data_IF_093390337380
#
_entry.id   IF_093390337380
#
_cell.length_a   1.000
_cell.length_b   1.000
_cell.length_c   1.000
_cell.angle_alpha   90.00
_cell.angle_beta   90.00
_cell.angle_gamma   90.00
#
_symmetry.space_group_name_H-M   'P 1'
#
loop_
_entity.id
_entity.type
_entity.pdbx_description
1 polymer ?
#
# COMPACT_ATOMS: atom_id res chain seq x y z
N UNK A 1 -3.16 3.35 -4.52
CA UNK A 1 -2.53 4.98 -4.49
C UNK A 1 -2.15 4.90 -6.02
N UNK A 2 -2.73 5.91 -6.49
CA UNK A 2 -2.58 6.48 -8.01
C UNK A 2 -1.45 7.26 -8.11
N UNK A 3 -0.26 7.14 -8.15
CA UNK A 3 1.06 8.53 -9.00
C UNK A 3 1.27 8.02 -9.99
N UNK A 4 0.74 8.80 -11.59
CA UNK A 4 1.95 9.36 -12.21
C UNK A 4 0.64 10.65 -12.96
N UNK A 5 1.22 12.09 -12.66
CA UNK A 5 1.58 12.70 -13.73
C UNK A 5 2.62 12.83 -14.80
N UNK A 6 2.20 12.51 -15.94
CA UNK A 6 3.75 13.09 -16.77
C UNK A 6 2.79 13.91 -17.90
N UNK A 7 3.60 15.25 -17.55
CA UNK A 7 3.66 16.00 -18.23
C UNK A 7 4.77 16.72 -19.78
N UNK A 8 4.93 16.25 -21.11
CA UNK A 8 5.95 16.42 -21.72
C UNK A 8 5.20 17.54 -22.51
N UNK A 9 6.35 18.45 -22.47
CA UNK A 9 6.36 19.89 -23.30
C UNK A 9 7.04 19.72 -24.44
N UNK A 10 6.41 19.12 -25.60
CA UNK A 10 7.05 19.42 -26.58
C UNK A 10 7.14 21.04 -27.33
N UNK A 11 8.10 21.89 -27.50
CA UNK A 11 8.46 23.26 -27.90
C UNK A 11 8.61 22.52 -29.17
N UNK A 12 7.44 22.84 -30.00
CA UNK A 12 7.87 23.08 -31.72
C UNK A 12 5.74 23.30 -32.33
N UNK A 13 5.79 24.88 -32.33
CA UNK A 13 4.68 25.39 -33.66
C UNK A 13 2.85 25.36 -32.14
N UNK A 14 3.24 26.26 -31.97
CA UNK A 14 1.53 27.13 -31.97
C UNK A 14 0.26 26.22 -31.35
N UNK A 15 0.68 25.23 -31.44
CA UNK A 15 -0.58 24.02 -31.12
C UNK A 15 -0.37 23.45 -29.69
N UNK A 16 -0.90 23.76 -28.71
CA UNK A 16 -0.65 22.60 -27.47
C UNK A 16 -1.72 21.58 -27.51
N UNK A 17 -1.07 20.53 -27.67
CA UNK A 17 -1.59 19.26 -27.68
C UNK A 17 -1.60 18.47 -26.59
N UNK A 18 -2.15 18.58 -25.35
CA UNK A 18 -2.28 17.64 -24.32
C UNK A 18 -3.23 16.31 -24.60
N UNK A 19 -2.37 15.37 -24.81
CA UNK A 19 -1.92 13.53 -24.54
C UNK A 19 -2.27 13.31 -22.92
N UNK A 20 -3.62 13.25 -22.68
CA UNK A 20 -3.97 12.43 -21.60
C UNK A 20 -3.71 11.05 -21.83
N UNK A 21 -3.17 10.38 -21.25
CA UNK A 21 -3.25 8.42 -21.13
C UNK A 21 -3.56 8.18 -20.14
N UNK A 22 -4.79 8.09 -19.98
CA UNK A 22 -5.27 7.17 -18.84
C UNK A 22 -4.98 5.47 -18.61
N UNK A 23 -4.50 5.31 -18.29
CA UNK A 23 -4.36 3.73 -17.74
C UNK A 23 -4.69 3.07 -16.75
N UNK A 24 -6.00 2.74 -17.15
CA UNK A 24 -6.69 1.81 -15.92
C UNK A 24 -6.76 0.15 -15.76
N UNK A 25 -5.49 -0.03 -14.86
CA UNK A 25 -5.36 -1.67 -14.44
C UNK A 25 -6.78 -2.22 -13.85
N UNK A 26 -7.52 -2.36 -14.50
CA UNK A 26 -8.48 -3.62 -13.86
C UNK A 26 -7.82 -5.22 -13.76
N UNK A 27 -7.96 -5.56 -12.29
CA UNK A 27 -7.13 -6.71 -12.04
C UNK A 27 -8.39 -7.44 -12.09
N UNK A 28 -8.50 -8.50 -13.21
CA UNK A 28 -9.69 -9.55 -12.96
C UNK A 28 -8.93 -10.74 -13.69
N UNK A 29 -8.86 -11.70 -12.99
CA UNK A 29 -8.45 -13.32 -12.97
C UNK A 29 -8.40 -13.51 -14.40
N UNK A 30 -6.93 -14.23 -14.56
CA UNK A 30 -6.42 -14.59 -16.26
C UNK A 30 -7.10 -14.08 -17.15
N UNK A 31 -5.47 -13.48 -17.82
CA UNK A 31 -5.41 -12.42 -19.03
C UNK A 31 -5.34 -10.87 -19.06
N UNK A 32 -4.25 -10.15 -19.03
CA UNK A 32 -4.29 -9.26 -19.35
C UNK A 32 -4.36 -8.64 -20.19
N UNK A 33 -5.40 -7.62 -20.47
CA UNK A 33 -5.92 -6.86 -21.15
C UNK A 33 -5.69 -5.53 -21.47
N UNK A 34 -4.69 -4.46 -21.80
CA UNK A 34 -4.45 -3.52 -22.40
C UNK A 34 -4.92 -2.70 -23.01
N UNK A 35 -6.29 -2.08 -22.57
CA UNK A 35 -7.26 -1.32 -23.52
C UNK A 35 -6.30 0.32 -23.71
N UNK A 36 -6.01 0.71 -24.57
CA UNK A 36 -6.16 1.81 -24.96
C UNK A 36 -6.63 2.80 -25.62
N UNK A 37 -7.66 3.32 -25.09
CA UNK A 37 -8.44 4.24 -24.93
C UNK A 37 -8.21 5.96 -25.66
N UNK A 38 -7.97 5.91 -26.68
CA UNK A 38 -7.93 7.28 -26.90
C UNK A 38 -9.10 8.62 -27.20
N UNK A 39 -9.20 9.28 -26.36
CA UNK A 39 -9.75 10.21 -25.71
C UNK A 39 -9.09 11.52 -27.15
N UNK A 40 -10.09 11.44 -28.18
CA UNK A 40 -10.32 12.67 -29.00
C UNK A 40 -11.00 13.75 -28.98
N UNK A 41 -10.46 14.71 -27.59
CA UNK A 41 -11.41 15.99 -27.44
C UNK A 41 -10.95 16.79 -29.00
N UNK A 42 -11.81 17.15 -29.35
CA UNK A 42 -12.02 18.09 -30.67
C UNK A 42 -12.61 19.16 -30.12
N UNK A 43 -11.80 20.41 -29.65
CA UNK A 43 -12.51 21.47 -28.91
C UNK A 43 -12.42 22.41 -30.21
N UNK A 44 -13.78 22.89 -30.09
CA UNK A 44 -14.47 23.64 -31.33
C UNK A 44 -14.25 24.79 -31.26
N UNK A 45 -13.38 25.61 -32.09
CA UNK A 45 -12.82 26.74 -32.16
C UNK A 45 -13.81 27.46 -31.62
N UNK A 46 -14.21 27.93 -30.59
CA UNK A 46 -15.10 28.93 -30.22
C UNK A 46 -14.80 30.23 -30.53
N UNK A 47 -15.76 30.61 -31.86
CA UNK A 47 -15.75 32.56 -31.93
C UNK A 47 -16.17 32.95 -30.52
N UNK A 48 -15.44 33.90 -30.97
CA UNK A 48 -15.20 35.24 -29.74
C UNK A 48 -16.79 35.32 -28.87
N UNK A 49 -17.22 35.48 -27.69
CA UNK A 49 -18.25 36.16 -27.29
C UNK A 49 -17.51 35.50 -25.23
N UNK A 50 -18.27 36.53 -24.69
CA UNK A 50 -17.70 36.76 -23.29
C UNK A 50 -17.21 36.15 -22.45
N UNK A 51 -16.40 36.08 -21.51
CA UNK A 51 -15.20 34.63 -20.95
C UNK A 51 -15.78 35.20 -19.18
N UNK A 52 -16.43 35.70 -18.34
CA UNK A 52 -16.99 35.54 -17.22
C UNK A 52 -17.99 34.74 -16.81
N UNK A 53 -18.84 34.27 -17.26
CA UNK A 53 -20.39 33.86 -16.84
C UNK A 53 -20.17 32.11 -16.56
N UNK A 54 -19.13 31.43 -17.96
CA UNK A 54 -19.26 30.12 -17.91
C UNK A 54 -18.31 29.33 -17.13
N UNK A 55 -17.45 30.18 -16.66
CA UNK A 55 -15.94 29.35 -15.80
C UNK A 55 -16.91 29.09 -14.75
N UNK A 56 -17.68 30.27 -13.73
CA UNK A 56 -18.48 29.50 -12.39
C UNK A 56 -18.79 28.67 -12.51
N UNK A 57 -19.85 28.54 -13.82
CA UNK A 57 -20.92 27.60 -13.70
C UNK A 57 -20.15 25.91 -13.85
N UNK A 58 -19.20 25.97 -14.58
CA UNK A 58 -18.44 24.59 -14.43
C UNK A 58 -17.35 24.43 -13.08
N UNK A 59 -16.70 25.19 -12.72
CA UNK A 59 -16.52 25.19 -10.81
C UNK A 59 -17.54 24.36 -9.84
N UNK A 60 -18.77 25.18 -10.26
CA UNK A 60 -20.32 24.84 -8.99
C UNK A 60 -20.74 23.38 -9.60
N UNK A 61 -20.26 22.92 -10.80
CA UNK A 61 -21.33 21.71 -11.21
C UNK A 61 -20.43 20.61 -10.13
N UNK A 62 -18.76 20.77 -10.34
CA UNK A 62 -17.61 19.86 -9.74
C UNK A 62 -17.05 19.82 -8.49
N UNK A 63 -18.11 20.70 -7.53
CA UNK A 63 -18.04 20.60 -6.61
C UNK A 63 -19.46 20.33 -5.84
N UNK A 64 -20.58 19.73 -6.38
CA UNK A 64 -21.62 19.22 -6.21
C UNK A 64 -21.78 17.27 -5.98
N UNK A 65 -20.69 17.29 -6.93
CA UNK A 65 -20.46 15.93 -7.50
C UNK A 65 -19.84 14.79 -6.51
N UNK A 66 -18.98 16.14 -5.93
CA UNK A 66 -18.01 15.30 -5.07
C UNK A 66 -18.41 15.45 -3.52
N UNK A 67 -19.56 15.88 -3.32
CA UNK A 67 -20.56 16.00 -1.74
C UNK A 67 -21.11 14.46 -1.54
N UNK A 68 -21.49 14.13 -2.52
CA UNK A 68 -22.77 12.88 -2.37
C UNK A 68 -21.87 11.37 -2.52
N UNK A 69 -20.68 11.01 -2.11
CA UNK A 69 -20.45 9.69 -1.43
C UNK A 69 -19.78 9.83 -0.02
N UNK A 70 -20.84 10.03 0.98
CA UNK A 70 -20.36 9.19 2.56
C UNK A 70 -21.63 8.96 2.80
N UNK A 71 -21.92 7.79 2.38
CA UNK A 71 -22.69 6.90 3.00
C UNK A 71 -21.97 5.94 4.03
N UNK A 72 -21.91 6.31 5.16
CA UNK A 72 -21.52 6.05 6.43
C UNK A 72 -22.43 4.82 7.10
N UNK A 73 -22.33 3.78 6.54
CA UNK A 73 -22.58 2.75 7.36
C UNK A 73 -22.27 2.19 8.26
N UNK A 74 -23.13 2.63 9.62
CA UNK A 74 -22.20 2.97 11.12
C UNK A 74 -22.85 1.59 11.60
N UNK A 75 -22.79 0.13 10.99
CA UNK A 75 -22.81 -0.92 11.16
C UNK A 75 -22.89 -1.11 12.77
N UNK A 76 -23.54 -1.61 13.76
CA UNK A 76 -23.14 -2.02 14.91
C UNK A 76 -21.89 -3.20 14.81
N UNK A 77 -20.68 -3.22 14.67
CA UNK A 77 -20.21 -4.14 15.03
C UNK A 77 -20.14 -4.85 16.46
N UNK A 78 -20.30 -5.48 16.53
CA UNK A 78 -19.68 -6.83 17.58
C UNK A 78 -18.39 -6.57 17.99
N UNK A 79 -17.92 -5.99 18.86
CA UNK A 79 -15.98 -5.45 19.19
C UNK A 79 -15.40 -6.83 19.81
N UNK A 80 -14.75 -7.62 18.59
CA UNK A 80 -14.11 -8.33 19.05
C UNK A 80 -12.84 -7.82 19.70
N UNK A 81 -12.50 -8.36 20.42
CA UNK A 81 -11.10 -8.06 21.82
C UNK A 81 -10.45 -8.78 22.00
N UNK A 82 -9.36 -8.66 21.66
CA UNK A 82 -8.01 -9.84 21.77
C UNK A 82 -8.17 -9.78 23.45
N UNK A 83 -8.28 -9.59 23.90
CA UNK A 83 -8.49 -9.95 25.70
C UNK A 83 -9.46 -11.13 25.61
N UNK A 84 -10.80 -11.13 24.81
CA UNK A 84 -11.58 -12.30 24.74
C UNK A 84 -11.03 -13.40 23.93
N UNK A 85 -9.85 -13.55 23.46
CA UNK A 85 -9.43 -14.64 22.66
C UNK A 85 -8.53 -15.58 23.49
N UNK A 86 -8.75 -16.67 23.31
CA UNK A 86 -7.79 -17.62 23.95
C UNK A 86 -6.67 -17.71 22.98
N UNK A 87 -5.36 -18.51 23.25
CA UNK A 87 -4.15 -18.73 23.07
C UNK A 87 -3.76 -20.10 23.12
N UNK A 88 -4.78 -20.64 22.24
CA UNK A 88 -4.86 -22.16 21.91
C UNK A 88 -4.15 -22.89 20.64
N UNK A 89 -3.38 -21.76 20.05
CA UNK A 89 -2.61 -22.26 18.96
C UNK A 89 -1.27 -21.85 19.52
N UNK A 90 0.00 -22.95 18.81
CA UNK A 90 0.89 -22.84 19.03
C UNK A 90 1.54 -22.68 17.12
N UNK A 91 2.23 -21.23 17.62
CA UNK A 91 2.91 -21.34 15.96
C UNK A 91 4.44 -21.13 16.10
N UNK A 92 4.85 -21.92 15.06
CA UNK A 92 6.39 -21.31 14.91
C UNK A 92 6.73 -20.98 13.67
N UNK A 93 7.65 -19.66 13.58
CA UNK A 93 8.07 -19.21 11.72
C UNK A 93 9.78 -19.15 12.23
N UNK A 94 9.96 -19.83 10.77
CA UNK A 94 11.33 -20.26 10.99
C UNK A 94 12.10 -19.83 9.46
N UNK A 95 12.94 -18.82 9.22
CA UNK A 95 13.38 -18.15 7.87
C UNK A 95 14.08 -20.06 7.84
N UNK A 96 14.38 -20.14 6.14
CA UNK A 96 14.63 -21.25 5.36
C UNK A 96 16.38 -21.15 5.38
N UNK A 97 16.86 -19.80 5.08
CA UNK A 97 18.00 -19.39 5.65
C UNK A 97 18.70 -19.75 6.47
N UNK A 98 19.48 -20.36 6.95
CA UNK A 98 20.12 -20.20 8.61
C UNK A 98 21.36 -19.17 8.15
N UNK A 99 21.57 -18.67 9.50
CA UNK A 99 22.84 -17.55 9.74
C UNK A 99 22.61 -16.15 8.85
N UNK A 100 21.14 -16.10 8.44
CA UNK A 100 20.49 -14.44 7.88
C UNK A 100 20.09 -13.69 9.27
N UNK A 101 20.41 -12.98 9.36
CA UNK A 101 19.72 -11.64 10.21
C UNK A 101 18.67 -10.64 9.41
N UNK A 102 18.80 -10.50 7.97
CA UNK A 102 17.93 -9.80 7.55
C UNK A 102 17.28 -10.29 6.64
N UNK A 103 16.38 -10.96 5.95
CA UNK A 103 15.18 -11.35 5.19
C UNK A 103 14.82 -10.28 3.70
N UNK A 104 15.25 -10.80 2.45
CA UNK A 104 14.83 -9.95 1.70
C UNK A 104 13.51 -10.37 0.87
N UNK A 105 12.78 -9.40 0.65
CA UNK A 105 11.41 -9.22 0.65
C UNK A 105 11.53 -9.49 -0.70
N UNK A 106 10.10 -10.84 -1.40
CA UNK A 106 10.23 -11.52 -2.63
C UNK A 106 11.44 -12.16 -3.15
N UNK A 107 12.27 -12.71 -1.99
CA UNK A 107 13.33 -13.75 -2.74
C UNK A 107 13.35 -14.61 -1.58
N UNK A 108 13.08 -14.53 0.02
CA UNK A 108 13.71 -15.13 0.87
C UNK A 108 11.91 -15.75 1.21
N UNK A 109 12.36 -17.10 1.95
CA UNK A 109 11.29 -17.70 2.30
C UNK A 109 11.25 -17.93 4.15
N UNK A 110 9.92 -18.15 4.65
CA UNK A 110 9.87 -18.54 6.07
C UNK A 110 9.04 -19.66 5.89
N UNK A 111 9.31 -20.67 6.94
CA UNK A 111 8.76 -21.92 6.97
C UNK A 111 7.51 -21.52 8.59
N UNK A 112 6.48 -21.59 7.84
CA UNK A 112 5.62 -21.07 9.22
C UNK A 112 4.54 -22.75 9.30
N UNK A 113 5.03 -22.75 10.78
CA UNK A 113 4.02 -23.89 10.84
C UNK A 113 3.32 -23.90 12.29
N UNK A 114 1.80 -24.53 12.08
CA UNK A 114 0.96 -24.15 13.40
C UNK A 114 0.29 -25.87 13.58
N UNK A 115 -0.13 -25.81 15.07
CA UNK A 115 -0.81 -26.75 15.42
C UNK A 115 -1.62 -26.27 16.67
N UNK A 116 -2.70 -27.19 17.11
CA UNK A 116 -3.04 -27.07 18.67
C UNK A 116 -1.91 -27.16 19.94
N UNK A 117 -1.94 -26.50 20.50
CA UNK A 117 -1.78 -26.91 21.82
C UNK A 117 -1.89 -27.68 22.67
N UNK A 118 -0.74 -28.92 23.02
CA UNK A 118 -1.71 -30.51 24.03
C UNK A 118 -2.98 -29.73 25.03
N UNK A 119 -2.42 -28.86 26.08
CA UNK A 119 -3.14 -28.18 26.75
C UNK A 119 -4.82 -27.73 26.45
N UNK A 120 -4.95 -27.19 25.29
CA UNK A 120 -6.02 -26.65 24.65
C UNK A 120 -6.75 -27.28 24.59
N UNK A 121 -8.15 -27.32 25.16
CA UNK A 121 -9.56 -28.01 25.01
C UNK A 121 -10.57 -27.66 23.82
N UNK A 122 -10.27 -27.68 22.94
CA UNK A 122 -11.69 -27.71 21.46
C UNK A 122 -12.90 -28.03 22.29
N UNK A 123 -13.09 -27.00 22.78
CA UNK A 123 -14.77 -27.10 22.73
C UNK A 123 -15.62 -27.09 21.45
N UNK A 124 -16.04 -28.20 21.49
CA UNK A 124 -16.91 -28.45 20.11
C UNK A 124 -17.42 -27.34 19.76
N UNK A 125 -18.37 -26.54 20.69
CA UNK A 125 -19.26 -25.27 20.49
C UNK A 125 -18.17 -24.26 19.35
N UNK A 126 -16.75 -24.35 20.09
CA UNK A 126 -16.03 -22.74 19.72
C UNK A 126 -14.79 -23.65 18.49
N UNK A 127 -15.07 -24.63 17.63
CA UNK A 127 -14.38 -25.11 16.73
C UNK A 127 -14.09 -24.18 15.85
N UNK A 128 -12.71 -23.71 15.56
CA UNK A 128 -12.54 -23.29 14.95
C UNK A 128 -12.03 -23.82 13.27
N UNK A 129 -13.08 -23.13 12.33
CA UNK A 129 -13.05 -24.13 10.97
C UNK A 129 -11.86 -23.83 9.96
N UNK A 130 -11.29 -22.30 10.06
CA UNK A 130 -10.65 -21.83 9.16
C UNK A 130 -9.59 -21.13 10.08
N UNK A 131 -8.10 -21.74 9.63
CA UNK A 131 -7.24 -20.88 10.59
C UNK A 131 -6.58 -19.54 9.46
N UNK A 132 -6.42 -18.63 9.61
CA UNK A 132 -6.04 -17.31 8.99
C UNK A 132 -4.30 -17.06 9.47
N UNK A 133 -3.45 -16.67 8.90
CA UNK A 133 -2.07 -16.48 9.35
C UNK A 133 -1.72 -14.89 8.96
N UNK A 134 -1.60 -14.26 9.88
CA UNK A 134 -1.25 -12.89 9.09
C UNK A 134 0.04 -12.66 9.89
N UNK A 135 1.12 -11.66 9.44
CA UNK A 135 1.90 -11.06 9.42
C UNK A 135 2.20 -9.96 10.50
N UNK A 136 2.82 -9.82 11.19
CA UNK A 136 2.69 -8.86 12.14
C UNK A 136 3.81 -8.08 12.93
N UNK A 137 3.51 -7.11 12.95
CA UNK A 137 5.12 -5.89 13.70
C UNK A 137 5.32 -5.97 14.76
N UNK A 138 6.60 -6.41 14.72
CA UNK A 138 6.97 -6.38 16.14
C UNK A 138 7.28 -4.86 17.21
N UNK A 139 7.29 -4.86 18.24
CA UNK A 139 6.95 -3.66 19.24
C UNK A 139 8.21 -2.51 18.46
N UNK A 140 9.28 -3.30 18.45
CA UNK A 140 10.28 -1.80 18.11
C UNK A 140 10.35 -1.54 16.72
N UNK A 141 9.28 -2.32 15.54
CA UNK A 141 8.87 -1.41 14.52
C UNK A 141 7.58 -0.77 14.86
N UNK A 142 7.09 -0.44 15.96
CA UNK A 142 5.97 0.50 16.16
C UNK A 142 6.38 1.64 16.71
N UNK A 143 7.55 2.06 17.18
CA UNK A 143 7.81 2.84 17.96
C UNK A 143 7.50 4.54 17.59
N UNK A 144 8.12 4.53 16.07
CA UNK A 144 8.07 6.01 15.36
C UNK A 144 6.77 6.02 14.31
N UNK A 145 5.75 4.79 14.45
CA UNK A 145 4.92 4.62 12.87
C UNK A 145 3.52 4.42 13.88
N UNK A 146 2.72 5.29 13.98
CA UNK A 146 1.19 5.17 14.98
C UNK A 146 0.55 4.58 14.14
N UNK A 147 0.39 4.34 12.73
CA UNK A 147 -0.10 3.79 11.64
C UNK A 147 0.31 2.05 11.89
N UNK A 148 1.18 1.60 13.02
CA UNK A 148 1.45 0.19 13.10
C UNK A 148 1.20 0.11 14.39
N UNK A 149 0.66 0.64 15.09
CA UNK A 149 0.24 0.71 16.58
C UNK A 149 -0.93 -0.51 16.86
N UNK A 150 -0.53 -1.77 17.69
CA UNK A 150 -1.39 -2.54 18.08
C UNK A 150 -2.67 -1.74 19.28
N UNK A 151 -3.63 -2.27 18.57
CA UNK A 151 -4.88 -1.85 19.92
C UNK A 151 -6.11 -3.11 20.22
N UNK A 152 -6.66 -3.30 21.00
CA UNK A 152 -6.69 -4.23 22.01
C UNK A 152 -8.31 -5.14 21.01
N UNK A 153 -9.53 -4.18 20.52
CA UNK A 153 -10.17 -4.12 19.40
C UNK A 153 -9.43 -4.71 18.44
N UNK A 154 -9.82 -5.64 17.61
CA UNK A 154 -9.14 -6.82 16.58
C UNK A 154 -9.39 -5.48 15.36
N UNK A 155 -10.81 -5.23 15.32
CA UNK A 155 -10.99 -4.44 13.79
C UNK A 155 -10.26 -3.39 13.72
N UNK A 156 -9.57 -2.59 15.01
CA UNK A 156 -9.10 -1.17 14.64
C UNK A 156 -7.47 -1.80 14.97
N UNK A 157 -6.77 -3.15 14.94
CA UNK A 157 -5.56 -3.40 15.24
C UNK A 157 -4.79 -3.16 13.89
N UNK A 158 -3.67 -2.36 13.98
CA UNK A 158 -2.93 -2.10 12.41
C UNK A 158 -1.69 -2.73 12.86
N UNK A 159 -1.55 -3.58 14.06
CA UNK A 159 -0.14 -3.96 13.88
C UNK A 159 -0.09 -5.30 13.15
N UNK A 160 -1.13 -6.00 12.25
CA UNK A 160 -1.31 -7.14 11.52
C UNK A 160 -1.83 -7.32 10.35
N UNK A 161 -1.18 -6.34 9.20
CA UNK A 161 -2.18 -5.70 8.25
C UNK A 161 -1.96 -6.98 7.05
N UNK A 162 -1.23 -7.98 6.97
CA UNK A 162 -0.72 -8.30 5.59
C UNK A 162 -1.44 -10.22 6.48
N UNK A 163 -2.18 -10.21 5.14
CA UNK A 163 -3.09 -12.25 5.26
C UNK A 163 -2.05 -12.59 4.66
N UNK A 164 -1.20 -13.78 5.26
CA UNK A 164 -0.60 -14.48 4.90
C UNK A 164 -1.24 -16.03 3.99
N UNK A 165 -1.91 -16.37 4.56
CA UNK A 165 -2.67 -17.47 4.36
C UNK A 165 -4.34 -17.71 4.79
N UNK A 166 -5.12 -18.39 4.51
CA UNK A 166 -6.24 -18.45 4.79
C UNK A 166 -6.45 -20.43 4.69
N UNK A 167 -6.68 -20.99 5.42
CA UNK A 167 -6.67 -22.32 5.13
C UNK A 167 -7.77 -23.04 6.12
N UNK A 168 -8.59 -24.11 5.74
CA UNK A 168 -9.51 -24.70 7.09
C UNK A 168 -8.53 -25.66 7.67
N UNK A 169 -8.97 -25.55 8.98
CA UNK A 169 -8.24 -26.25 10.17
C UNK A 169 -7.93 -28.16 9.93
N UNK A 170 -7.23 -28.08 10.14
CA UNK A 170 -6.85 -29.69 10.05
C UNK A 170 -6.21 -30.01 12.06
N UNK A 171 -6.64 -31.19 12.52
CA UNK A 171 -6.23 -31.07 13.92
C UNK A 171 -4.80 -31.74 13.51
N UNK A 172 -4.09 -31.69 12.23
CA UNK A 172 -2.41 -32.42 12.04
C UNK A 172 -1.57 -30.80 12.45
N UNK A 173 -0.94 -30.96 12.70
CA UNK A 173 0.21 -30.12 12.53
C UNK A 173 0.60 -29.37 10.55
N UNK A 174 -0.15 -28.59 10.45
CA UNK A 174 0.04 -27.64 9.30
C UNK A 174 1.62 -27.25 9.29
N UNK A 175 1.66 -27.01 7.35
CA UNK A 175 3.22 -26.26 7.43
C UNK A 175 3.34 -25.83 6.01
N UNK A 176 3.73 -24.67 6.05
CA UNK A 176 3.59 -23.84 4.83
C UNK A 176 5.03 -23.14 4.48
N UNK A 177 5.87 -23.13 3.45
CA UNK A 177 6.84 -22.41 2.70
C UNK A 177 6.44 -21.31 2.56
N UNK A 178 6.46 -19.92 3.30
CA UNK A 178 5.68 -18.80 2.67
C UNK A 178 7.12 -17.84 1.89
N UNK A 179 6.98 -17.63 0.94
CA UNK A 179 7.91 -16.44 0.09
C UNK A 179 7.29 -14.91 1.02
N UNK A 180 8.41 -14.03 1.48
CA UNK A 180 8.17 -12.97 1.52
C UNK A 180 7.63 -11.97 0.44
N UNK A 181 6.04 -11.29 0.51
CA UNK A 181 5.74 -10.31 -0.54
C UNK A 181 6.75 -9.35 -0.88
N UNK A 182 6.55 -8.90 -1.82
CA UNK A 182 7.22 -7.83 -2.26
C UNK A 182 7.14 -6.50 -1.96
N UNK A 183 5.40 -6.29 -1.38
CA UNK A 183 4.90 -5.39 -1.02
C UNK A 183 4.93 -5.05 0.44
N UNK A 184 5.95 -6.15 1.09
CA UNK A 184 6.24 -6.04 2.79
C UNK A 184 7.48 -5.14 2.61
N UNK A 185 6.97 -3.71 3.76
CA UNK A 185 7.44 -2.86 4.29
C UNK A 185 9.18 -3.33 4.80
N UNK A 186 10.17 -2.21 5.26
CA UNK A 186 11.46 -2.62 6.27
C UNK A 186 10.58 -2.93 7.58
N UNK A 187 11.15 -3.79 8.19
CA UNK A 187 10.79 -4.04 9.54
C UNK A 187 10.95 -5.20 10.08
N UNK A 188 10.98 -5.41 11.39
CA UNK A 188 11.21 -6.79 12.15
C UNK A 188 9.39 -7.00 12.15
N UNK A 189 9.55 -8.28 11.64
CA UNK A 189 8.39 -9.06 12.29
C UNK A 189 7.98 -10.42 13.04
N UNK A 190 6.75 -10.86 13.48
CA UNK A 190 6.43 -12.10 13.76
C UNK A 190 5.29 -12.65 13.05
N UNK A 191 5.09 -14.24 13.20
CA UNK A 191 3.39 -14.51 12.57
C UNK A 191 2.59 -14.57 13.86
N UNK A 192 1.22 -14.33 13.86
CA UNK A 192 0.35 -14.75 14.28
C UNK A 192 -1.05 -15.35 13.62
N UNK A 193 -1.26 -16.63 14.30
CA UNK A 193 -2.38 -16.90 13.35
C UNK A 193 -3.73 -17.22 14.52
N UNK A 194 -4.60 -16.81 13.49
CA UNK A 194 -6.31 -16.81 14.38
C UNK A 194 -6.94 -17.82 14.27
N UNK A 195 -7.48 -18.37 14.90
CA UNK A 195 -8.69 -19.37 14.77
C UNK A 195 -9.76 -18.47 13.92
N UNK A 196 -10.62 -18.96 13.34
CA UNK A 196 -12.04 -18.63 12.92
C UNK A 196 -13.10 -19.53 12.87
N UNK A 197 -13.68 -18.75 14.33
CA UNK A 197 -15.05 -20.18 14.17
C UNK A 197 -16.25 -19.87 13.06
N UNK A 198 -17.32 -20.43 13.14
CA UNK A 198 -18.47 -20.52 12.08
C UNK A 198 -18.71 -19.66 11.75
N UNK A 199 -19.11 -18.57 12.72
CA UNK A 199 -19.46 -17.02 12.46
C UNK A 199 -18.47 -16.11 11.93
N UNK A 200 -17.45 -16.82 11.03
CA UNK A 200 -16.34 -15.48 10.64
C UNK A 200 -15.18 -14.97 12.06
N UNK A 201 -15.98 -14.73 13.23
CA UNK A 201 -15.30 -14.29 14.13
C UNK A 201 -13.69 -14.81 14.51
N UNK A 202 -13.15 -14.08 14.85
CA UNK A 202 -11.62 -14.55 15.42
C UNK A 202 -11.80 -15.01 16.47
N UNK A 203 -11.77 -16.45 17.44
CA UNK A 203 -12.11 -17.20 18.47
C UNK A 203 -11.16 -17.40 19.35
N UNK A 204 -9.75 -18.14 18.59
CA UNK A 204 -8.81 -18.05 18.87
C UNK A 204 -7.60 -17.51 18.61
N UNK A 205 -6.33 -17.62 19.41
CA UNK A 205 -4.97 -16.82 18.21
C UNK A 205 -3.68 -18.10 19.00
N UNK A 206 -2.80 -17.92 18.02
CA UNK A 206 -1.37 -18.16 18.44
C UNK A 206 -0.66 -17.18 17.95
N UNK A 207 0.64 -16.94 18.87
CA UNK A 207 1.77 -16.28 17.75
C UNK A 207 3.36 -17.05 18.05
N UNK A 208 4.35 -16.39 17.13
CA UNK A 208 5.45 -17.21 17.39
C UNK A 208 6.33 -16.66 18.27
N UNK A 209 6.28 -15.41 18.79
CA UNK A 209 6.96 -15.04 19.68
C UNK A 209 6.51 -14.63 20.80
N UNK A 210 7.13 -14.61 22.44
CA UNK A 210 6.35 -14.66 23.48
C UNK A 210 5.31 -13.37 23.96
N UNK A 211 5.22 -13.35 25.42
CA UNK A 211 4.03 -12.26 25.18
C UNK A 211 4.69 -10.38 25.21
N UNK A 212 5.82 -10.73 25.42
CA UNK A 212 6.62 -9.31 25.29
C UNK A 212 6.95 -8.62 24.54
N UNK A 213 6.83 -9.96 22.99
CA UNK A 213 7.24 -9.79 21.36
C UNK A 213 8.53 -9.45 21.18
N UNK A 214 9.34 -10.84 22.38
CA UNK A 214 10.97 -10.18 21.92
C UNK A 214 11.55 -11.48 21.25
N UNK A 215 11.23 -12.90 21.36
CA UNK A 215 12.17 -13.64 21.18
C UNK A 215 11.11 -14.11 19.82
N UNK A 216 11.94 -15.10 19.06
CA UNK A 216 11.61 -15.60 17.90
C UNK A 216 11.23 -14.64 16.44
N UNK A 217 11.58 -13.29 16.26
CA UNK A 217 11.55 -12.18 15.02
C UNK A 217 12.21 -12.41 14.60
N UNK A 218 11.98 -12.19 13.29
CA UNK A 218 12.81 -11.72 11.78
C UNK A 218 12.64 -10.31 11.66
N UNK A 219 13.25 -9.92 11.21
CA UNK A 219 13.79 -9.08 10.45
C UNK A 219 13.75 -8.77 9.11
N UNK A 220 12.92 -8.13 8.00
CA UNK A 220 12.69 -8.23 6.88
C UNK A 220 13.02 -6.73 5.97
N UNK A 221 14.07 -7.19 5.05
CA UNK A 221 14.16 -5.66 4.23
C UNK A 221 13.10 -5.54 3.07
N UNK A 222 12.37 -4.88 3.35
CA UNK A 222 11.52 -4.18 1.95
C UNK A 222 12.17 -3.80 0.61
N UNK A 223 11.61 -3.88 -0.29
CA UNK A 223 12.03 -3.73 -1.59
C UNK A 223 12.19 -1.95 -1.83
N UNK A 224 12.83 -1.17 -0.98
CA UNK A 224 12.92 0.73 -1.46
C UNK A 224 12.23 1.04 -2.47
N UNK A 225 11.27 1.68 -2.95
CA UNK A 225 10.97 2.30 -4.31
C UNK A 225 11.74 3.27 -4.27
N UNK A 226 12.67 3.97 -3.29
CA UNK A 226 13.63 4.33 -4.36
C UNK A 226 14.78 4.03 -5.20
N UNK A 227 14.37 3.95 -6.31
CA UNK A 227 15.44 3.39 -7.32
C UNK A 227 15.87 4.30 -7.86
N UNK A 228 17.57 3.91 -8.13
CA UNK A 228 18.36 4.52 -8.76
C UNK A 228 18.32 5.61 -10.09
N UNK A 229 16.99 5.34 -10.35
CA UNK A 229 16.12 6.16 -12.22
C UNK A 229 15.33 6.65 -11.27
N UNK A 230 14.77 7.32 -10.54
CA UNK A 230 14.16 8.60 -9.98
C UNK A 230 14.79 9.59 -9.24
N UNK A 231 16.31 8.82 -8.65
CA UNK A 231 17.38 9.80 -7.93
C UNK A 231 17.79 10.50 -9.25
N UNK A 232 18.52 9.50 -10.30
CA UNK A 232 19.00 10.20 -11.59
C UNK A 232 18.05 11.39 -11.74
N UNK A 233 16.77 10.97 -12.49
CA UNK A 233 15.42 11.76 -12.83
C UNK A 233 15.00 13.54 -11.98
N UNK A 234 15.45 13.12 -10.82
CA UNK A 234 15.26 14.57 -9.82
C UNK A 234 16.70 15.28 -9.96
N UNK A 235 17.86 14.55 -10.65
CA UNK A 235 18.93 15.33 -10.83
C UNK A 235 19.02 16.51 -12.06
N UNK A 236 18.35 15.31 -12.85
CA UNK A 236 18.17 16.46 -14.61
C UNK A 236 17.21 17.27 -14.78
N UNK A 237 16.10 16.55 -13.91
CA UNK A 237 15.59 18.53 -13.83
C UNK A 237 15.81 19.58 -12.74
N UNK A 238 16.61 18.96 -12.02
CA UNK A 238 17.07 20.25 -11.03
C UNK A 238 17.87 20.65 -12.38
N UNK A 239 18.53 20.41 -12.72
CA UNK A 239 19.73 21.32 -13.68
C UNK A 239 19.30 21.65 -14.61
N UNK A 240 17.87 21.21 -15.35
CA UNK A 240 17.43 21.74 -16.35
C UNK A 240 16.40 23.05 -16.00
N UNK A 241 15.58 22.93 -14.80
CA UNK A 241 15.49 24.00 -14.28
C UNK A 241 16.24 25.33 -14.28
N UNK A 242 17.46 25.08 -13.40
CA UNK A 242 18.34 26.18 -13.40
C UNK A 242 18.99 26.41 -14.19
N UNK A 243 19.19 25.59 -15.41
CA UNK A 243 19.70 25.93 -16.82
C UNK A 243 19.20 26.94 -17.19
N UNK A 244 17.78 26.38 -17.78
CA UNK A 244 16.29 27.22 -18.29
C UNK A 244 16.37 29.07 -17.54
N UNK A 245 16.40 29.11 -16.08
CA UNK A 245 16.44 30.00 -15.72
C UNK A 245 17.49 30.91 -15.93
N UNK A 246 18.75 30.41 -16.05
CA UNK A 246 19.80 31.05 -16.25
C UNK A 246 20.26 31.81 -17.91
N UNK A 247 19.45 30.77 -18.85
CA UNK A 247 19.49 31.11 -20.04
C UNK A 247 18.86 32.03 -20.32
N UNK A 248 17.08 32.36 -19.78
CA UNK A 248 15.95 33.48 -19.47
C UNK A 248 16.94 34.68 -19.27
N UNK A 249 17.36 34.47 -17.74
CA UNK A 249 18.09 36.23 -17.28
C UNK A 249 18.84 36.73 -18.32
N UNK A 250 20.02 35.94 -18.85
CA UNK A 250 20.95 36.09 -19.87
C UNK A 250 20.16 36.99 -21.13
N UNK A 251 19.18 36.39 -21.49
CA UNK A 251 18.89 36.60 -23.03
C UNK A 251 17.62 38.15 -22.52
N UNK A 252 16.94 38.15 -21.48
CA UNK A 252 16.92 39.28 -20.71
C UNK A 252 17.91 40.11 -20.53
N UNK A 253 18.89 40.27 -20.16
CA UNK A 253 19.71 41.35 -19.59
C UNK A 253 20.70 41.56 -21.22
N UNK A 254 20.72 40.53 -22.39
CA UNK A 254 20.92 40.86 -23.61
C UNK A 254 20.55 42.14 -24.24
N UNK A 255 18.65 41.74 -23.91
CA UNK A 255 17.79 42.37 -25.16
C UNK A 255 17.91 43.84 -23.98
N UNK A 256 18.07 44.01 -22.95
CA UNK A 256 18.13 45.54 -22.28
C UNK A 256 18.81 46.41 -23.00
N UNK A 257 20.08 45.78 -22.98
CA UNK A 257 21.30 46.07 -22.99
C UNK A 257 20.97 46.57 -24.49
N UNK A 258 20.43 45.69 -25.67
CA UNK A 258 20.86 46.27 -26.80
C UNK A 258 19.13 47.44 -26.67
N UNK A 259 18.35 47.68 -25.93
CA UNK A 259 17.14 48.59 -26.28
C UNK A 259 17.81 49.86 -25.80
N UNK A 260 18.98 50.13 -25.00
CA UNK A 260 20.01 51.35 -24.37
C UNK A 260 20.39 51.41 -25.62
N UNK A 261 21.01 51.01 -26.13
CA UNK A 261 22.34 51.09 -27.54
C UNK A 261 21.43 51.76 -28.36
N UNK A 262 19.86 51.51 -28.83
CA UNK A 262 19.23 52.30 -29.43
C UNK A 262 19.00 53.61 -29.46
#
# INVERSE_FOLDING_TARGET
MMNTFFSYCCCDCNIIRLHVYLCTLKKAHDHTITTVSSLRFKIPLLEKSDSTMAVQTFLFASLIFFSSSIESNHGATEVSLFTNLENSLEVTAKPTRVGVVVLEAGKDMVRITWMLKSSAKVNDDASFKTVEVKLCYAPISQVDRPWRKTHNELSRDRSCPHKIVSKPYDKIPQSLNWTIDRETPTGTYFVRVYGIGVNGQEVAYGQSSDAEKTTNLFSVEGISGRHTSLDIASICFSVFSFGTLLVFLVKEKRKANLQQRK
#
